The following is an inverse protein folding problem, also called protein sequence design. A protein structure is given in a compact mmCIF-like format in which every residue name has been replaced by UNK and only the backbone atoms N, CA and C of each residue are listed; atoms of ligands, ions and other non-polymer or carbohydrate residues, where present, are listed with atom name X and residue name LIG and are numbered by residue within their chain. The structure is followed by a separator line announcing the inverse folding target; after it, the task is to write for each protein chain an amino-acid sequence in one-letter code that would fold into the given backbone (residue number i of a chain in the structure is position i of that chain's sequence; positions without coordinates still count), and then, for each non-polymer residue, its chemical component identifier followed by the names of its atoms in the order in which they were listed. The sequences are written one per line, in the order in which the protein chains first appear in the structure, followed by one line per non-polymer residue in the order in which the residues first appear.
data_IF_249767158327
#
_entry.id   IF_249767158327
#
_cell.length_a   1.000
_cell.length_b   1.000
_cell.length_c   1.000
_cell.angle_alpha   90.00
_cell.angle_beta   90.00
_cell.angle_gamma   90.00
#
_symmetry.space_group_name_H-M   'P 1'
#
loop_
_entity.id
_entity.type
_entity.pdbx_description
1 polymer ?
#
# COMPACT_ATOMS: atom_id res chain seq x y z
N UNK A 1 -41.73 -71.05 -56.13
CA UNK A 1 -41.75 -70.30 -54.83
C UNK A 1 -42.89 -69.96 -54.47
N UNK A 2 -43.41 -70.22 -52.47
CA UNK A 2 -44.34 -69.69 -52.59
C UNK A 2 -44.95 -68.08 -52.37
N UNK A 3 -45.91 -67.76 -52.19
CA UNK A 3 -45.83 -66.20 -52.26
C UNK A 3 -45.39 -65.78 -50.80
N UNK A 4 -45.11 -66.06 -50.23
CA UNK A 4 -44.33 -66.02 -48.41
C UNK A 4 -42.91 -65.62 -49.06
N UNK A 5 -42.30 -67.07 -49.15
CA UNK A 5 -41.11 -66.68 -49.91
C UNK A 5 -40.18 -65.09 -50.66
N UNK A 6 -41.21 -64.86 -51.01
CA UNK A 6 -41.27 -63.25 -52.29
C UNK A 6 -41.29 -62.29 -51.19
N UNK A 7 -42.58 -62.46 -50.85
CA UNK A 7 -42.52 -61.55 -49.49
C UNK A 7 -41.47 -61.60 -48.27
N UNK A 8 -40.91 -62.54 -48.32
CA UNK A 8 -39.80 -62.76 -46.93
C UNK A 8 -38.54 -62.00 -47.66
N UNK A 9 -38.43 -62.59 -48.74
CA UNK A 9 -37.07 -62.13 -49.72
C UNK A 9 -37.05 -60.31 -49.66
N UNK A 10 -38.14 -59.66 -49.96
CA UNK A 10 -39.00 -58.46 -50.50
C UNK A 10 -38.44 -57.91 -49.25
N UNK A 11 -38.74 -58.13 -48.12
CA UNK A 11 -38.79 -57.41 -46.53
C UNK A 11 -37.03 -57.59 -46.14
N UNK A 12 -36.42 -58.59 -46.46
CA UNK A 12 -34.90 -58.99 -46.33
C UNK A 12 -34.54 -57.77 -47.30
N UNK A 13 -34.75 -57.46 -48.48
CA UNK A 13 -34.22 -56.66 -49.14
C UNK A 13 -34.47 -55.32 -48.73
N UNK A 14 -35.78 -54.68 -48.08
CA UNK A 14 -35.80 -53.47 -47.45
C UNK A 14 -35.34 -53.30 -45.96
N UNK A 15 -35.15 -54.22 -45.45
CA UNK A 15 -34.28 -54.08 -44.03
C UNK A 15 -32.63 -54.17 -44.15
N UNK A 16 -32.01 -54.73 -45.00
CA UNK A 16 -30.47 -54.65 -45.69
C UNK A 16 -30.47 -53.18 -46.40
N UNK A 17 -31.22 -52.36 -47.14
CA UNK A 17 -31.13 -51.97 -47.92
C UNK A 17 -30.87 -50.09 -46.65
N UNK A 18 -32.15 -50.58 -45.76
CA UNK A 18 -32.30 -49.32 -44.52
C UNK A 18 -31.36 -49.20 -43.97
N UNK A 19 -30.15 -50.56 -43.36
CA UNK A 19 -29.06 -50.57 -42.62
C UNK A 19 -28.03 -49.96 -43.07
N UNK A 20 -28.01 -49.95 -44.58
CA UNK A 20 -27.01 -49.37 -45.69
C UNK A 20 -27.22 -47.97 -45.45
N UNK A 21 -28.28 -46.92 -45.35
CA UNK A 21 -28.88 -45.98 -45.44
C UNK A 21 -28.57 -45.65 -44.24
N UNK A 22 -28.83 -46.15 -43.28
CA UNK A 22 -28.74 -45.51 -41.96
C UNK A 22 -26.86 -45.57 -41.43
N UNK A 23 -26.37 -46.65 -41.89
CA UNK A 23 -24.53 -46.91 -41.78
C UNK A 23 -24.21 -45.74 -42.59
N UNK A 24 -24.67 -44.95 -43.73
CA UNK A 24 -23.90 -44.07 -44.37
C UNK A 24 -24.17 -42.78 -43.96
N UNK A 25 -25.52 -42.81 -43.16
CA UNK A 25 -25.79 -41.40 -42.10
C UNK A 25 -25.20 -41.36 -40.92
N UNK A 26 -24.80 -42.00 -40.20
CA UNK A 26 -23.52 -42.64 -39.21
C UNK A 26 -22.36 -42.07 -39.68
N UNK A 27 -22.15 -42.52 -40.75
CA UNK A 27 -20.61 -42.52 -41.58
C UNK A 27 -20.01 -41.05 -41.83
N UNK A 28 -21.59 -39.93 -42.42
CA UNK A 28 -21.08 -38.73 -42.32
C UNK A 28 -21.22 -37.93 -41.38
N UNK A 29 -22.08 -38.38 -39.87
CA UNK A 29 -22.29 -37.89 -38.76
C UNK A 29 -20.82 -37.86 -38.19
N UNK A 30 -20.46 -39.27 -38.50
CA UNK A 30 -19.11 -39.09 -37.72
C UNK A 30 -17.64 -38.39 -38.36
N UNK A 31 -17.61 -38.42 -39.28
CA UNK A 31 -16.74 -37.20 -40.38
C UNK A 31 -17.34 -35.78 -39.82
N UNK A 32 -18.34 -35.61 -40.23
CA UNK A 32 -18.92 -33.94 -39.67
C UNK A 32 -18.21 -33.66 -37.99
N UNK A 33 -18.56 -34.53 -37.24
CA UNK A 33 -17.81 -34.83 -35.95
C UNK A 33 -16.59 -34.82 -35.77
N UNK A 34 -15.66 -35.57 -36.54
CA UNK A 34 -14.07 -35.51 -36.54
C UNK A 34 -13.71 -34.62 -37.15
N UNK A 35 -14.23 -33.71 -37.98
CA UNK A 35 -13.77 -32.18 -38.67
C UNK A 35 -13.90 -31.37 -37.44
N UNK A 36 -15.56 -31.15 -36.78
CA UNK A 36 -15.70 -29.82 -35.35
C UNK A 36 -14.46 -30.40 -35.06
N UNK A 37 -14.15 -31.48 -34.39
CA UNK A 37 -13.53 -31.85 -32.89
C UNK A 37 -12.12 -30.60 -33.39
N UNK A 38 -11.66 -31.60 -34.33
CA UNK A 38 -9.87 -31.04 -35.22
C UNK A 38 -10.37 -29.40 -35.26
N UNK A 39 -10.92 -28.54 -35.23
CA UNK A 39 -11.41 -27.52 -36.12
C UNK A 39 -11.23 -26.75 -34.47
N UNK A 40 -11.79 -27.53 -33.23
CA UNK A 40 -12.25 -26.62 -32.32
C UNK A 40 -10.70 -27.34 -31.19
N UNK A 41 -10.17 -28.13 -31.47
CA UNK A 41 -8.68 -28.28 -31.06
C UNK A 41 -7.65 -27.29 -31.69
N UNK A 42 -7.79 -26.62 -32.70
CA UNK A 42 -6.93 -25.96 -33.41
C UNK A 42 -7.55 -24.33 -32.77
N UNK A 43 -8.72 -24.02 -32.55
CA UNK A 43 -9.32 -22.93 -31.57
C UNK A 43 -8.47 -22.73 -30.46
N UNK A 44 -8.56 -23.79 -29.72
CA UNK A 44 -7.91 -24.17 -28.62
C UNK A 44 -6.74 -23.62 -28.28
N UNK A 45 -5.45 -24.27 -29.06
CA UNK A 45 -4.56 -24.15 -29.31
C UNK A 45 -4.20 -22.56 -29.33
N UNK A 46 -4.76 -21.87 -30.17
CA UNK A 46 -4.82 -20.73 -30.73
C UNK A 46 -5.01 -19.73 -29.59
N UNK A 47 -5.81 -20.09 -29.09
CA UNK A 47 -6.66 -18.91 -27.20
C UNK A 47 -5.18 -19.31 -26.64
N UNK A 48 -4.59 -20.65 -26.55
CA UNK A 48 -3.96 -20.99 -25.14
C UNK A 48 -2.54 -20.14 -25.56
N UNK A 49 -2.00 -20.08 -26.78
CA UNK A 49 -0.90 -18.81 -27.67
C UNK A 49 -1.36 -17.50 -27.31
N UNK A 50 -2.38 -17.27 -27.52
CA UNK A 50 -2.87 -15.88 -27.59
C UNK A 50 -2.77 -15.58 -26.11
N UNK A 51 -3.02 -16.07 -24.92
CA UNK A 51 -3.25 -16.07 -23.71
C UNK A 51 -1.87 -16.17 -22.86
N UNK A 52 -1.17 -17.29 -22.99
CA UNK A 52 0.39 -17.16 -22.83
C UNK A 52 1.32 -15.91 -23.26
N UNK A 53 1.25 -15.23 -25.03
CA UNK A 53 1.77 -13.92 -24.93
C UNK A 53 1.13 -13.13 -24.53
N UNK A 54 -0.14 -12.81 -23.95
CA UNK A 54 -1.02 -11.59 -23.21
C UNK A 54 -0.16 -11.89 -21.68
N UNK A 55 -0.11 -13.01 -20.90
CA UNK A 55 -0.07 -13.05 -19.27
C UNK A 55 1.79 -12.81 -19.31
N UNK A 56 2.82 -13.38 -20.60
CA UNK A 56 4.20 -12.88 -20.79
C UNK A 56 4.19 -11.02 -20.97
N UNK A 57 3.36 -10.43 -21.76
CA UNK A 57 3.90 -9.03 -21.86
C UNK A 57 3.26 -8.46 -20.14
N UNK A 58 1.99 -8.83 -19.79
CA UNK A 58 1.46 -8.16 -18.68
C UNK A 58 2.73 -8.73 -17.62
N UNK A 59 3.16 -9.44 -17.47
CA UNK A 59 4.12 -10.03 -16.47
C UNK A 59 5.42 -8.67 -16.59
N UNK A 60 5.86 -8.95 -17.82
CA UNK A 60 7.22 -7.68 -18.00
C UNK A 60 6.64 -6.31 -17.64
N UNK A 61 5.12 -6.09 -17.87
CA UNK A 61 4.93 -4.85 -17.62
C UNK A 61 4.81 -4.80 -15.98
N UNK A 62 4.62 -5.46 -15.71
CA UNK A 62 4.19 -5.29 -13.90
C UNK A 62 6.23 -5.40 -13.19
N UNK A 63 6.60 -6.23 -13.63
CA UNK A 63 8.26 -6.06 -13.51
C UNK A 63 8.68 -4.76 -13.08
N UNK A 64 8.62 -3.99 -14.63
CA UNK A 64 9.40 -2.72 -15.02
C UNK A 64 8.69 -1.55 -13.74
N UNK A 65 7.24 -1.56 -13.43
CA UNK A 65 6.52 -1.01 -12.30
C UNK A 65 6.92 -1.30 -11.12
N UNK A 66 7.03 -2.51 -10.97
CA UNK A 66 7.96 -2.88 -9.81
C UNK A 66 9.29 -2.21 -9.48
N UNK A 67 9.96 -2.29 -10.25
CA UNK A 67 11.23 -1.76 -10.47
C UNK A 67 11.61 -0.46 -10.25
N UNK A 68 10.55 0.15 -10.85
CA UNK A 68 10.51 1.78 -11.15
C UNK A 68 9.56 2.19 -9.31
N UNK A 69 9.06 1.75 -9.11
CA UNK A 69 8.45 1.52 -7.45
C UNK A 69 9.36 1.13 -6.56
N UNK A 70 10.63 0.61 -6.71
CA UNK A 70 11.24 0.11 -5.66
C UNK A 70 12.66 1.30 -5.70
N UNK A 71 12.57 2.18 -6.97
CA UNK A 71 14.09 2.62 -7.03
C UNK A 71 13.04 4.77 -6.10
N UNK A 72 11.26 4.26 -6.64
CA UNK A 72 11.02 5.85 -5.57
C UNK A 72 11.24 5.48 -4.50
N UNK A 73 10.95 4.28 -3.95
CA UNK A 73 10.91 4.29 -2.42
C UNK A 73 12.50 4.30 -2.45
N UNK A 74 13.39 3.87 -2.58
CA UNK A 74 14.81 4.30 -1.75
C UNK A 74 15.26 5.67 -2.36
N UNK A 75 14.59 6.41 -3.50
CA UNK A 75 14.83 7.62 -3.41
C UNK A 75 14.10 8.51 -2.28
N UNK A 76 13.10 8.23 -2.14
CA UNK A 76 11.82 9.12 -0.71
C UNK A 76 12.67 8.75 0.82
N UNK A 77 13.17 7.50 1.01
CA UNK A 77 13.98 6.78 2.18
C UNK A 77 15.59 8.26 2.11
N UNK A 78 16.20 7.85 1.21
CA UNK A 78 17.04 8.82 1.18
C UNK A 78 16.74 10.03 1.08
N UNK A 79 15.57 11.08 0.53
CA UNK A 79 15.45 12.16 1.30
C UNK A 79 15.30 12.22 2.47
N UNK A 80 14.45 11.34 3.09
CA UNK A 80 13.76 11.51 4.21
C UNK A 80 14.88 11.42 5.48
N UNK A 81 16.01 10.72 5.08
CA UNK A 81 17.23 10.71 5.94
C UNK A 81 17.91 12.05 5.76
N UNK A 82 18.28 12.50 4.54
CA UNK A 82 18.65 13.87 4.31
C UNK A 82 17.87 15.09 5.44
N UNK A 83 16.67 15.28 5.54
CA UNK A 83 15.85 15.97 5.89
C UNK A 83 16.28 15.51 7.39
N UNK A 84 15.96 14.80 8.09
CA UNK A 84 16.12 13.98 9.32
C UNK A 84 17.55 14.87 9.94
N UNK A 85 18.20 14.49 9.11
CA UNK A 85 19.79 15.15 9.40
C UNK A 85 19.69 16.56 9.51
N UNK A 86 19.27 17.03 8.10
CA UNK A 86 19.09 18.64 8.14
C UNK A 86 18.40 19.11 9.48
N UNK A 87 17.38 18.09 9.60
CA UNK A 87 16.63 18.90 11.60
C UNK A 87 17.47 18.54 12.68
N UNK A 88 18.17 17.31 12.31
CA UNK A 88 18.86 17.23 13.78
C UNK A 88 19.84 17.98 13.78
N UNK A 89 20.42 18.55 12.58
CA UNK A 89 21.80 19.69 12.36
C UNK A 89 20.97 21.44 12.85
N UNK A 90 19.57 21.34 12.11
CA UNK A 90 18.93 22.84 12.55
C UNK A 90 18.60 23.10 13.93
N UNK A 91 18.10 21.99 14.47
CA UNK A 91 17.17 21.90 15.96
C UNK A 91 18.48 21.22 16.92
N UNK A 92 19.73 21.26 16.54
CA UNK A 92 20.38 20.30 18.21
C UNK A 92 19.66 19.87 19.00
N UNK A 93 20.24 19.83 20.22
CA UNK A 93 19.42 19.52 21.05
C UNK A 93 17.82 19.27 21.62
N UNK A 94 17.38 19.92 20.77
CA UNK A 94 15.66 20.76 20.55
C UNK A 94 15.19 19.39 20.02
N UNK A 95 15.71 18.54 18.92
CA UNK A 95 15.31 17.28 17.91
C UNK A 95 14.86 16.41 19.41
N UNK A 96 15.83 16.41 20.58
CA UNK A 96 15.84 15.09 21.21
C UNK A 96 14.40 15.40 21.84
N UNK A 97 13.36 16.39 21.69
CA UNK A 97 11.93 16.45 22.62
C UNK A 97 11.31 15.73 21.56
N UNK A 98 10.30 14.77 22.69
CA UNK A 98 9.62 13.92 22.33
C UNK A 98 8.29 14.46 23.54
N UNK A 99 6.94 14.69 22.06
CA UNK A 99 5.80 14.76 22.73
C UNK A 99 5.50 14.36 23.83
N UNK A 100 4.53 14.57 24.68
CA UNK A 100 3.67 13.76 26.16
C UNK A 100 3.32 12.66 25.18
N UNK A 101 2.81 11.53 25.38
CA UNK A 101 1.88 10.57 25.48
C UNK A 101 0.64 10.90 25.35
N UNK A 102 -0.11 9.82 24.57
CA UNK A 102 -1.74 10.65 24.26
C UNK A 102 -2.15 10.58 25.84
N UNK A 103 -1.67 9.39 26.62
CA UNK A 103 -2.32 8.95 27.61
C UNK A 103 -2.02 10.48 28.64
N UNK A 104 -0.51 10.35 28.81
CA UNK A 104 -0.46 12.13 29.68
C UNK A 104 -1.20 12.86 29.19
N UNK A 105 -1.18 13.16 27.82
CA UNK A 105 -1.96 14.39 27.33
C UNK A 105 -3.16 14.47 27.26
N UNK A 106 -4.07 13.25 27.46
CA UNK A 106 -5.48 13.29 28.27
C UNK A 106 -5.60 12.99 29.73
N UNK A 107 -4.87 12.85 30.47
CA UNK A 107 -4.88 12.97 31.54
C UNK A 107 -4.47 14.75 32.65
N UNK A 108 -3.46 15.12 31.89
CA UNK A 108 -3.21 16.49 32.07
C UNK A 108 -3.96 17.60 31.57
N UNK A 109 -4.57 17.08 30.24
CA UNK A 109 -5.66 18.35 29.71
C UNK A 109 -6.71 18.16 30.29
N UNK A 110 -7.16 17.00 30.95
CA UNK A 110 -8.34 16.62 32.06
C UNK A 110 -8.21 17.50 33.43
N UNK A 111 -7.21 17.04 33.83
CA UNK A 111 -6.73 17.96 35.49
C UNK A 111 -6.77 19.63 34.92
N UNK A 112 -6.55 20.23 33.51
CA UNK A 112 -6.79 21.76 33.12
C UNK A 112 -8.16 21.91 32.80
N UNK A 113 -9.12 21.53 32.47
CA UNK A 113 -10.68 21.00 32.26
C UNK A 113 -11.25 21.45 33.86
N UNK A 114 -10.84 20.53 34.84
CA UNK A 114 -11.82 20.17 35.95
C UNK A 114 -11.27 21.63 36.87
N UNK A 115 -9.87 21.87 36.24
CA UNK A 115 -9.69 23.37 37.31
C UNK A 115 -10.49 24.75 36.84
N UNK A 116 -10.90 24.76 35.23
CA UNK A 116 -11.35 25.32 34.42
C UNK A 116 -12.79 25.43 35.02
N UNK A 117 -13.42 24.84 34.49
CA UNK A 117 -14.67 24.19 35.02
C UNK A 117 -15.17 24.92 36.51
N UNK A 118 -14.38 24.37 37.67
CA UNK A 118 -14.22 24.61 38.90
C UNK A 118 -13.90 26.56 38.98
N UNK A 119 -13.31 27.04 38.07
CA UNK A 119 -13.29 28.37 38.11
C UNK A 119 -14.37 29.14 37.87
N UNK A 120 -14.64 28.40 36.68
CA UNK A 120 -16.43 28.96 36.05
C UNK A 120 -17.73 29.21 36.89
N UNK A 121 -17.47 27.62 38.06
CA UNK A 121 -18.40 27.94 38.81
C UNK A 121 -19.37 26.72 37.87
N UNK A 122 -19.14 25.67 37.41
CA UNK A 122 -19.44 24.54 36.17
C UNK A 122 -18.54 22.96 36.87
N UNK A 123 -19.66 22.49 37.34
CA UNK A 123 -18.85 20.80 37.47
C UNK A 123 -19.01 19.77 36.35
N UNK A 124 -17.70 19.67 36.32
CA UNK A 124 -17.03 19.30 35.22
C UNK A 124 -17.34 17.80 35.31
N UNK A 125 -17.52 17.33 33.31
CA UNK A 125 -17.93 16.14 33.44
C UNK A 125 -17.84 15.24 33.74
N UNK A 126 -17.64 13.62 33.75
CA UNK A 126 -16.63 12.94 34.88
C UNK A 126 -16.10 12.35 33.56
N UNK A 127 -15.05 11.74 33.78
CA UNK A 127 -13.08 10.78 33.47
C UNK A 127 -13.69 10.12 32.17
N UNK A 128 -14.62 9.10 32.22
CA UNK A 128 -15.44 8.20 31.90
C UNK A 128 -16.03 7.87 30.58
N UNK A 129 -16.28 9.38 29.99
CA UNK A 129 -17.29 9.69 29.02
C UNK A 129 -15.85 10.04 28.03
N UNK A 130 -15.97 8.54 26.94
CA UNK A 130 -15.11 8.82 25.58
C UNK A 130 -15.13 10.17 24.89
N UNK A 131 -16.67 10.51 24.67
CA UNK A 131 -16.93 11.99 23.85
C UNK A 131 -16.50 13.10 24.90
N UNK A 132 -15.83 13.17 25.92
CA UNK A 132 -15.39 14.12 27.37
C UNK A 132 -13.95 14.34 26.76
N UNK A 133 -12.76 13.23 26.49
CA UNK A 133 -11.63 13.24 25.97
C UNK A 133 -11.33 14.18 25.01
N UNK A 134 -11.86 13.82 24.00
CA UNK A 134 -11.52 13.65 22.64
C UNK A 134 -11.71 15.56 22.69
N UNK A 135 -12.77 15.66 23.15
CA UNK A 135 -12.92 17.76 23.15
C UNK A 135 -12.39 18.29 24.51
N UNK A 136 -11.76 17.45 25.08
CA UNK A 136 -10.79 18.27 26.41
C UNK A 136 -9.50 18.32 25.54
N UNK A 137 -9.04 17.34 24.63
CA UNK A 137 -7.44 17.06 24.35
C UNK A 137 -7.14 17.96 23.53
N UNK A 138 -8.65 18.49 22.63
CA UNK A 138 -8.62 19.49 21.60
C UNK A 138 -8.81 20.51 22.06
N UNK A 139 -9.25 21.34 23.15
CA UNK A 139 -9.36 22.81 23.93
C UNK A 139 -8.37 22.79 24.92
N UNK A 140 -7.54 21.92 25.80
CA UNK A 140 -6.97 21.90 26.40
C UNK A 140 -5.15 21.30 26.19
N UNK A 141 -5.09 20.78 24.77
CA UNK A 141 -3.90 19.41 24.61
C UNK A 141 -2.97 20.77 23.94
N UNK A 142 -3.18 21.68 23.76
CA UNK A 142 -2.21 22.39 23.37
C UNK A 142 -1.24 23.35 24.86
N UNK A 143 -1.80 23.35 25.54
CA UNK A 143 -1.16 23.57 26.78
C UNK A 143 -0.67 22.84 27.66
N UNK A 144 -1.06 21.83 27.59
CA UNK A 144 -0.36 20.79 28.22
C UNK A 144 0.72 20.56 27.33
N UNK A 145 0.75 20.51 25.83
CA UNK A 145 2.10 20.42 25.38
C UNK A 145 3.30 21.69 25.23
N UNK A 146 2.71 22.67 25.46
CA UNK A 146 3.78 24.22 25.54
C UNK A 146 4.12 23.78 27.05
N UNK A 147 3.31 23.02 27.84
CA UNK A 147 3.93 22.85 29.89
C UNK A 147 4.99 22.37 29.05
N UNK A 148 4.78 20.96 29.04
CA UNK A 148 5.38 19.78 28.87
C UNK A 148 6.94 20.36 28.24
N UNK A 149 6.69 20.75 27.33
CA UNK A 149 7.85 21.40 26.26
C UNK A 149 8.81 22.57 27.30
N UNK A 150 7.64 23.31 27.65
CA UNK A 150 8.75 24.59 28.64
C UNK A 150 9.11 23.46 29.66
N UNK A 151 8.88 22.48 30.60
CA UNK A 151 9.75 21.43 31.02
C UNK A 151 10.61 21.27 30.69
N UNK A 152 11.03 20.62 29.53
CA UNK A 152 11.87 19.89 28.50
C UNK A 152 12.87 21.06 28.81
N UNK A 153 12.68 22.70 27.91
CA UNK A 153 13.57 23.51 28.33
C UNK A 153 14.22 23.99 29.20
N UNK A 154 13.96 23.44 30.66
CA UNK A 154 13.90 23.81 32.05
C UNK A 154 14.79 23.04 32.76
N UNK A 155 15.35 22.07 31.74
CA UNK A 155 15.70 21.14 32.59
C UNK A 155 17.15 21.47 32.50
N UNK A 156 18.30 21.65 33.58
CA UNK A 156 19.21 22.39 34.17
C UNK A 156 20.50 21.80 33.25
N UNK A 157 20.86 20.37 32.82
CA UNK A 157 21.77 20.20 32.38
C UNK A 157 21.42 20.16 30.35
N UNK A 158 20.09 20.00 30.20
CA UNK A 158 19.37 20.26 28.91
C UNK A 158 19.69 21.55 28.06
N UNK A 159 19.14 22.66 28.78
CA UNK A 159 18.91 24.13 28.84
C UNK A 159 20.49 24.11 28.76
N UNK A 160 21.53 24.11 29.08
CA UNK A 160 22.95 24.26 28.86
C UNK A 160 23.81 23.32 27.59
N UNK A 161 23.05 22.78 27.14
CA UNK A 161 23.39 22.38 25.97
C UNK A 161 22.62 22.66 24.95
N UNK A 162 21.47 23.62 25.15
CA UNK A 162 20.50 24.17 23.68
C UNK A 162 21.49 25.25 24.10
N UNK A 163 21.80 25.80 24.92
CA UNK A 163 22.28 27.59 24.94
C UNK A 163 23.49 27.39 24.23
N UNK A 164 24.21 26.74 24.65
CA UNK A 164 25.62 26.25 24.43
C UNK A 164 25.71 25.95 22.73
N UNK A 165 25.09 25.11 22.37
CA UNK A 165 24.87 24.57 20.94
C UNK A 165 24.31 26.02 19.86
N UNK A 166 23.23 26.71 20.10
CA UNK A 166 22.73 27.99 19.60
C UNK A 166 23.96 29.33 19.79
N UNK A 167 24.61 29.48 20.84
CA UNK A 167 25.71 29.95 21.23
C UNK A 167 27.02 29.57 19.79
N UNK A 168 27.41 28.34 19.76
CA UNK A 168 28.27 27.91 19.14
C UNK A 168 27.88 28.15 16.97
N UNK A 169 26.51 27.93 16.99
CA UNK A 169 25.61 27.91 15.67
C UNK A 169 25.53 29.53 15.29
N UNK A 170 25.88 30.28 16.64
CA UNK A 170 25.05 31.90 15.97
C UNK A 170 26.48 32.77 15.62
N UNK A 171 27.69 31.70 16.51
CA UNK A 171 29.08 32.55 16.60
C UNK A 171 29.93 32.13 15.51
N UNK A 172 29.82 31.18 14.84
CA UNK A 172 30.37 30.28 13.83
C UNK A 172 29.57 31.20 12.04
N UNK A 173 29.01 31.76 11.51
CA UNK A 173 29.02 32.70 10.76
C UNK A 173 29.63 33.85 10.64
N UNK A 174 31.12 34.13 11.10
CA UNK A 174 31.79 35.31 11.05
C UNK A 174 33.13 34.48 11.17
N UNK A 175 33.92 34.58 9.64
CA UNK A 175 35.41 34.08 9.53
C UNK A 175 35.53 32.49 9.32
N UNK A 176 35.46 31.99 8.06
CA UNK A 176 35.95 31.27 7.34
C UNK A 176 36.07 31.78 6.19
N UNK A 177 36.93 32.92 5.91
CA UNK A 177 38.18 33.13 4.43
C UNK A 177 39.01 31.97 5.26
N UNK A 178 39.41 31.04 4.41
CA UNK A 178 40.43 30.60 4.24
C UNK A 178 41.04 30.56 3.13
N UNK A 179 42.12 31.54 2.58
CA UNK A 179 43.10 32.11 2.01
C UNK A 179 43.85 30.97 0.97
N UNK A 180 43.49 30.00 0.13
CA UNK A 180 43.82 29.96 -0.83
C UNK A 180 45.85 30.55 -1.06
N UNK A 181 46.80 30.83 0.09
CA UNK A 181 47.89 31.28 -0.12
C UNK A 181 48.52 29.57 -1.09
N UNK A 182 48.69 30.14 -2.25
CA UNK A 182 49.47 29.19 -3.30
C UNK A 182 50.66 29.68 -3.07
N UNK A 183 51.61 29.46 -2.20
CA UNK A 183 52.72 29.95 -2.49
C UNK A 183 53.70 28.47 -2.94
N UNK A 184 54.25 28.62 -4.29
CA UNK A 184 55.10 28.15 -4.74
C UNK A 184 56.28 26.50 -3.85
N UNK A 185 56.05 25.49 -4.18
CA UNK A 185 57.05 24.74 -4.32
C UNK A 185 57.08 23.42 -5.15
#
# INVERSE_FOLDING_TARGET
MSKADVLLAEMLLDFTASGIRERNRIESEIDELKKRQKDLEAESASIGVDYAASSTQEHKRIKIDIEELKKRQKDLEAKLASISDDLKEKLGPIYEYEEPSLTELRTEAYKIYVTDCRFKGITATPELDEMGYATVVDVFGGIVKERHFVKFLNDPVRREKIENYFKEYAGGSGDKKKGAAMEDL
#
